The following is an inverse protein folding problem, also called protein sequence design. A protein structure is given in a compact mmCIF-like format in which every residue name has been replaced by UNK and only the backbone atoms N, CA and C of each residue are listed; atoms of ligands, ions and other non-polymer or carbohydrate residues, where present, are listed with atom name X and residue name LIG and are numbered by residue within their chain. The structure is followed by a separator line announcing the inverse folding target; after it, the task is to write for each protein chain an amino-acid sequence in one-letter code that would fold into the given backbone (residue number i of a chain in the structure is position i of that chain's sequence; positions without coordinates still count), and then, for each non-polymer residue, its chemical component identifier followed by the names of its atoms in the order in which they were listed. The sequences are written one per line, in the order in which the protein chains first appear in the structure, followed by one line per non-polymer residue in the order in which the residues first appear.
data_IF_201091130851
#
_entry.id   IF_201091130851
#
_cell.length_a   1.000
_cell.length_b   1.000
_cell.length_c   1.000
_cell.angle_alpha   90.00
_cell.angle_beta   90.00
_cell.angle_gamma   90.00
#
_symmetry.space_group_name_H-M   'P 1'
#
loop_
_entity.id
_entity.type
_entity.pdbx_description
1 polymer ?
#
# COMPACT_ATOMS: atom_id res chain seq x y z
N UNK A 1 -8.38 -0.60 3.21
CA UNK A 1 -7.69 0.29 5.10
C UNK A 1 -7.70 1.26 4.56
N UNK A 2 -8.47 2.22 5.17
CA UNK A 2 -8.19 3.91 5.42
C UNK A 2 -7.00 3.86 6.28
N UNK A 3 -5.61 4.84 5.83
CA UNK A 3 -4.55 4.92 6.59
C UNK A 3 -4.26 6.52 7.17
N UNK A 4 -4.58 7.06 8.67
CA UNK A 4 -4.88 7.96 9.38
C UNK A 4 -3.03 8.36 10.24
N UNK A 5 -2.98 9.68 10.06
CA UNK A 5 -1.63 9.99 10.96
C UNK A 5 -2.47 9.88 12.28
N UNK A 6 -1.29 10.00 13.42
CA UNK A 6 -1.77 10.43 14.84
C UNK A 6 -2.78 11.47 14.75
N UNK A 7 -2.65 12.75 14.39
CA UNK A 7 -3.93 13.95 14.07
C UNK A 7 -4.99 13.55 13.40
N UNK A 8 -5.11 12.39 12.89
CA UNK A 8 -6.59 11.90 12.26
C UNK A 8 -6.50 12.56 10.99
N UNK A 9 -5.62 12.75 10.35
CA UNK A 9 -4.84 13.45 8.90
C UNK A 9 -5.07 11.56 7.94
N UNK A 10 -6.44 11.79 7.07
CA UNK A 10 -6.16 11.01 5.99
C UNK A 10 -4.94 11.03 4.83
N UNK A 11 -4.18 9.77 5.43
CA UNK A 11 -2.78 9.73 3.97
C UNK A 11 -2.85 8.37 2.76
N UNK A 12 -3.43 7.65 3.14
CA UNK A 12 -4.22 6.69 1.51
C UNK A 12 -4.41 5.44 2.15
N UNK A 13 -4.98 4.81 0.96
CA UNK A 13 -5.62 3.44 1.40
C UNK A 13 -5.15 2.43 0.73
N UNK A 14 -5.09 0.99 1.71
CA UNK A 14 -4.49 -0.14 1.35
C UNK A 14 -5.68 -0.72 0.90
N UNK A 15 -5.95 -1.77 -0.27
CA UNK A 15 -6.88 -2.20 -0.56
C UNK A 15 -6.17 -3.93 -0.25
N UNK A 16 -7.19 -4.63 0.95
CA UNK A 16 -6.14 -6.09 0.79
C UNK A 16 -7.11 -7.14 0.31
N UNK A 17 -6.08 -8.41 -0.04
CA UNK A 17 -7.13 -9.36 -0.73
C UNK A 17 -6.50 -10.44 0.32
N UNK A 18 -7.57 -11.58 0.57
CA UNK A 18 -6.72 -12.61 1.13
C UNK A 18 -7.44 -14.24 0.40
N UNK A 19 -6.53 -14.99 0.09
CA UNK A 19 -6.03 -16.03 -0.45
C UNK A 19 -5.88 -17.31 0.00
N UNK A 20 -7.23 -18.19 0.83
CA UNK A 20 -6.93 -19.47 1.09
C UNK A 20 -7.05 -20.68 0.66
N UNK A 21 -6.55 -20.51 -0.76
CA UNK A 21 -6.80 -21.66 -1.40
C UNK A 21 -5.27 -22.95 -1.36
N UNK A 22 -5.18 -24.17 -2.43
CA UNK A 22 -4.23 -24.75 -1.74
C UNK A 22 -3.13 -24.31 -3.16
N UNK A 23 -3.41 -23.84 -4.02
CA UNK A 23 -2.87 -23.24 -5.08
C UNK A 23 -2.62 -21.50 -5.80
N UNK A 24 -1.78 -21.28 -6.26
CA UNK A 24 -1.62 -20.42 -6.77
C UNK A 24 -1.85 -19.88 -7.90
N UNK A 25 -2.53 -19.01 -8.09
CA UNK A 25 -2.89 -18.37 -9.28
C UNK A 25 -2.81 -16.82 -9.94
N UNK A 26 -1.98 -16.50 -10.56
CA UNK A 26 -1.45 -15.38 -11.30
C UNK A 26 -2.16 -14.50 -11.52
N UNK A 27 -3.49 -14.75 -11.82
CA UNK A 27 -4.58 -13.81 -12.21
C UNK A 27 -4.92 -12.79 -11.24
N UNK A 28 -4.91 -13.46 -10.02
CA UNK A 28 -5.55 -12.97 -8.79
C UNK A 28 -4.96 -11.78 -8.50
N UNK A 29 -3.49 -11.27 -9.10
CA UNK A 29 -2.72 -10.15 -9.25
C UNK A 29 -3.16 -8.79 -10.13
N UNK A 30 -3.45 -9.20 -11.45
CA UNK A 30 -4.05 -8.66 -12.48
C UNK A 30 -5.49 -8.13 -11.62
N UNK A 31 -6.58 -9.00 -10.99
CA UNK A 31 -8.21 -8.76 -10.43
C UNK A 31 -7.82 -7.61 -9.43
N UNK A 32 -6.52 -7.82 -8.62
CA UNK A 32 -6.18 -7.07 -7.59
C UNK A 32 -5.78 -5.56 -8.02
N UNK A 33 -5.02 -5.42 -9.04
CA UNK A 33 -4.65 -4.36 -9.89
C UNK A 33 -6.16 -3.52 -9.97
N UNK A 34 -7.19 -4.41 -11.27
CA UNK A 34 -8.35 -3.57 -11.06
C UNK A 34 -8.96 -3.14 -9.75
N UNK A 35 -9.23 -4.10 -9.50
CA UNK A 35 -9.88 -3.65 -8.04
C UNK A 35 -9.52 -2.27 -7.41
N UNK A 36 -7.80 -2.06 -7.33
CA UNK A 36 -7.41 -1.09 -6.56
C UNK A 36 -7.40 0.05 -7.64
N UNK A 37 -7.54 -0.05 -8.84
CA UNK A 37 -7.79 1.25 -9.49
C UNK A 37 -9.55 1.40 -9.43
N UNK A 38 -10.11 1.06 -9.42
CA UNK A 38 -11.28 1.19 -9.27
C UNK A 38 -11.92 1.95 -8.19
N UNK A 39 -10.76 1.77 -6.83
CA UNK A 39 -11.52 2.29 -5.32
C UNK A 39 -10.58 3.30 -5.85
N UNK A 40 -9.19 3.29 -6.49
CA UNK A 40 -8.21 4.12 -6.48
C UNK A 40 -7.21 3.77 -4.87
N UNK A 41 -6.70 2.54 -4.28
CA UNK A 41 -6.47 2.49 -3.55
C UNK A 41 -4.58 2.99 -3.80
N UNK A 42 -4.20 3.24 -3.20
CA UNK A 42 -2.39 3.60 -2.92
C UNK A 42 -1.67 2.48 -3.41
N UNK A 43 -2.27 1.73 -2.11
CA UNK A 43 -1.66 0.36 -2.29
C UNK A 43 -2.36 -0.67 -2.26
N UNK A 44 -2.18 -2.09 -2.87
CA UNK A 44 -2.47 -3.51 -3.27
C UNK A 44 -2.16 -4.41 -2.23
N UNK A 45 -2.50 -5.33 -1.57
CA UNK A 45 -1.71 -6.40 -0.77
C UNK A 45 -2.34 -7.85 -0.70
N UNK A 46 -1.75 -8.83 -1.35
CA UNK A 46 -2.55 -10.15 -1.28
C UNK A 46 -1.99 -11.10 -0.69
N UNK A 47 -2.45 -11.46 0.14
CA UNK A 47 -2.53 -12.24 1.32
C UNK A 47 -2.50 -13.88 0.92
N UNK A 48 -1.75 -14.25 0.98
CA UNK A 48 -1.77 -16.36 0.55
C UNK A 48 -1.46 -17.25 1.01
N UNK A 49 -1.74 -18.79 1.72
CA UNK A 49 -1.40 -19.18 2.20
C UNK A 49 -0.42 -19.81 1.63
N UNK A 50 -0.54 -19.89 -0.10
CA UNK A 50 0.50 -20.25 -0.68
C UNK A 50 1.04 -19.13 -1.79
N UNK A 51 2.24 -19.22 -1.97
CA UNK A 51 3.10 -18.18 -2.64
C UNK A 51 4.10 -18.90 -3.74
N UNK A 52 4.02 -17.97 -4.89
CA UNK A 52 4.69 -18.26 -6.18
C UNK A 52 6.02 -18.96 -5.44
N UNK A 53 6.49 -20.20 -6.21
CA UNK A 53 7.88 -20.87 -5.70
C UNK A 53 9.23 -19.89 -5.78
N UNK A 54 8.94 -18.96 -5.92
CA UNK A 54 10.09 -17.71 -6.04
C UNK A 54 10.31 -17.09 -4.80
N UNK A 55 8.80 -17.00 -4.50
CA UNK A 55 8.48 -16.19 -3.04
C UNK A 55 9.25 -16.65 -1.29
N UNK A 56 10.33 -15.97 -0.94
CA UNK A 56 9.85 -16.29 0.04
C UNK A 56 9.25 -15.38 1.52
N UNK A 57 8.41 -15.28 1.80
CA UNK A 57 7.91 -14.59 2.97
C UNK A 57 6.83 -13.51 2.74
N UNK A 58 7.26 -12.42 1.85
CA UNK A 58 6.77 -11.28 1.34
C UNK A 58 8.06 -10.67 0.15
N UNK A 59 6.93 -10.36 -0.74
CA UNK A 59 7.64 -9.36 -2.06
C UNK A 59 6.62 -8.77 -2.90
N UNK A 60 7.10 -7.57 -3.73
CA UNK A 60 6.54 -6.98 -4.91
C UNK A 60 6.45 -7.82 -6.38
N UNK A 61 5.23 -7.58 -6.52
CA UNK A 61 5.41 -8.44 -7.35
C UNK A 61 4.00 -7.42 -8.76
N UNK A 62 4.76 -7.28 -9.82
CA UNK A 62 4.18 -6.38 -10.92
C UNK A 62 3.11 -5.18 -9.84
N UNK A 63 3.58 -4.86 -8.89
CA UNK A 63 2.98 -3.48 -8.50
C UNK A 63 2.39 -3.78 -7.20
N UNK A 64 1.74 -5.23 -6.83
CA UNK A 64 1.42 -5.87 -5.85
C UNK A 64 1.74 -6.25 -4.68
N UNK A 65 1.66 -5.85 -3.65
CA UNK A 65 2.72 -6.55 -2.21
C UNK A 65 1.72 -8.24 -2.55
N UNK A 66 2.79 -9.05 -1.89
CA UNK A 66 2.31 -10.35 -1.85
C UNK A 66 3.12 -11.18 -0.73
N UNK A 67 2.07 -11.67 0.38
CA UNK A 67 3.00 -11.90 1.60
C UNK A 67 1.90 -13.02 2.15
N UNK A 68 2.75 -13.72 3.37
CA UNK A 68 2.54 -15.25 3.80
C UNK A 68 1.00 -14.75 4.87
N UNK A 69 0.54 -15.24 5.29
CA UNK A 69 0.07 -14.62 6.62
C UNK A 69 0.62 -14.09 7.88
N UNK A 70 1.56 -15.18 8.24
CA UNK A 70 2.53 -14.90 9.27
C UNK A 70 3.27 -13.77 9.21
N UNK A 71 3.50 -12.97 7.79
CA UNK A 71 4.25 -11.62 7.58
C UNK A 71 3.37 -10.58 7.69
N UNK A 72 2.18 -10.67 7.52
CA UNK A 72 1.11 -10.14 6.62
C UNK A 72 0.96 -8.47 8.00
N UNK A 73 1.14 -8.81 9.08
CA UNK A 73 0.90 -7.64 10.18
C UNK A 73 2.26 -6.93 10.05
N UNK A 74 3.19 -7.14 10.06
CA UNK A 74 4.62 -6.83 9.40
C UNK A 74 4.67 -6.06 8.82
N UNK A 75 4.19 -6.59 7.38
CA UNK A 75 4.04 -5.70 6.07
C UNK A 75 3.08 -4.47 5.97
N UNK A 76 1.63 -4.76 6.65
CA UNK A 76 0.99 -4.06 6.93
C UNK A 76 1.29 -2.48 8.10
N UNK A 77 2.08 -2.78 8.59
CA UNK A 77 3.16 -1.81 9.93
C UNK A 77 4.31 -0.80 8.92
N UNK A 78 4.79 -1.62 7.89
CA UNK A 78 5.97 -1.02 7.37
C UNK A 78 5.03 -0.23 5.97
N UNK A 79 4.01 -0.43 5.32
CA UNK A 79 3.28 -0.14 4.32
C UNK A 79 2.89 1.20 5.16
N UNK A 80 1.69 1.26 6.17
CA UNK A 80 1.04 2.16 6.77
C UNK A 80 2.13 3.48 7.21
N UNK A 81 3.44 2.99 7.99
CA UNK A 81 4.17 4.28 8.17
C UNK A 81 4.66 4.80 6.46
N UNK A 82 5.23 3.90 5.56
CA UNK A 82 5.40 4.67 4.47
C UNK A 82 4.46 5.43 3.72
N UNK A 83 3.24 5.32 3.86
CA UNK A 83 2.26 6.42 3.51
C UNK A 83 1.41 7.41 4.11
N UNK A 84 1.96 7.39 5.75
CA UNK A 84 2.23 8.39 6.42
C UNK A 84 3.41 9.32 5.86
N UNK A 85 4.47 8.88 6.07
CA UNK A 85 5.73 9.68 5.44
C UNK A 85 5.72 10.07 4.28
N UNK A 86 4.79 9.80 3.27
CA UNK A 86 4.62 10.05 1.87
C UNK A 86 3.73 11.14 2.27
N UNK A 87 2.66 11.22 2.59
CA UNK A 87 1.98 12.03 2.89
C UNK A 87 2.39 13.31 3.61
N UNK A 88 2.83 13.00 4.76
CA UNK A 88 3.74 14.48 5.37
C UNK A 88 5.20 14.96 4.96
N UNK A 89 5.43 14.38 4.02
CA UNK A 89 6.66 15.38 2.72
C UNK A 89 5.60 15.75 1.77
N UNK A 90 4.73 15.36 1.26
CA UNK A 90 3.92 15.99 0.48
C UNK A 90 3.14 17.03 1.21
N UNK A 91 2.99 17.33 2.22
CA UNK A 91 2.39 18.30 2.54
C UNK A 91 3.79 19.56 2.97
N UNK A 92 4.85 19.34 3.77
CA UNK A 92 6.11 19.93 3.81
C UNK A 92 6.50 20.37 2.22
N UNK A 93 6.35 19.77 1.23
CA UNK A 93 6.79 20.42 -0.27
C UNK A 93 5.29 21.58 -0.56
N UNK A 94 4.05 21.10 -0.02
CA UNK A 94 3.32 22.28 -0.44
C UNK A 94 3.30 23.42 0.43
N UNK A 95 3.85 23.14 1.92
CA UNK A 95 3.97 24.03 2.66
C UNK A 95 4.82 25.28 2.18
N UNK A 96 6.19 25.09 2.06
CA UNK A 96 7.39 25.34 1.39
C UNK A 96 6.92 25.78 -0.01
N UNK A 97 6.32 25.73 -1.05
CA UNK A 97 5.75 26.26 -1.98
C UNK A 97 5.06 27.55 -1.53
N UNK A 98 4.22 27.52 -0.71
CA UNK A 98 3.18 28.15 -0.38
C UNK A 98 3.98 29.51 0.01
N UNK A 99 4.65 29.13 1.61
CA UNK A 99 5.47 30.31 1.57
C UNK A 99 6.42 31.23 0.50
N UNK A 100 7.32 30.16 -0.51
CA UNK A 100 8.08 30.60 -1.71
C UNK A 100 7.16 31.70 -2.42
N UNK A 101 6.02 31.66 -3.13
CA UNK A 101 4.79 32.15 -3.45
C UNK A 101 4.59 33.53 -2.43
N UNK A 102 4.57 33.87 -1.28
CA UNK A 102 4.47 34.81 -0.44
C UNK A 102 5.36 35.39 -0.21
N UNK A 103 6.82 34.92 -0.57
CA UNK A 103 7.60 36.03 -0.78
C UNK A 103 7.78 36.69 -2.10
N UNK A 104 7.64 36.16 -2.59
CA UNK A 104 7.56 36.33 -4.51
C UNK A 104 6.81 37.41 -4.94
N UNK A 105 5.40 37.28 -4.07
CA UNK A 105 4.54 37.94 -4.15
C UNK A 105 4.10 39.65 -3.38
#
# INVERSE_FOLDING_TARGET
QKVYNPVGQYCGTIIWESKRTKGWNDDWIDKLKDDQREIKADIAVLMSIVLPKEINGFTQFKGVWVTSYPLAIAVAGALRANLIEVASAKQAAVGKAEKMEAIYN
#
